data_IF_356948945217
#
_entry.id   IF_356948945217
#
_cell.length_a   1.000
_cell.length_b   1.000
_cell.length_c   1.000
_cell.angle_alpha   90.00
_cell.angle_beta   90.00
_cell.angle_gamma   90.00
#
_symmetry.space_group_name_H-M   'P 1'
#
loop_
_entity.id
_entity.type
_entity.pdbx_description
1 polymer ?
#
# COMPACT_ATOMS: atom_id res chain seq x y z
N UNK A 1 -49.63 -8.13 40.50
CA UNK A 1 -48.39 -7.32 40.33
C UNK A 1 -47.20 -8.44 40.01
N UNK A 2 -46.62 -8.49 38.95
CA UNK A 2 -45.97 -7.74 37.63
C UNK A 2 -45.38 -7.80 36.54
N UNK A 3 -46.90 -7.49 35.95
CA UNK A 3 -46.92 -8.20 34.34
C UNK A 3 -47.29 -6.95 33.58
N UNK A 4 -47.53 -5.90 33.64
CA UNK A 4 -46.98 -4.34 33.48
C UNK A 4 -46.19 -3.50 32.96
N UNK A 5 -45.17 -4.01 33.26
CA UNK A 5 -43.98 -3.41 33.32
C UNK A 5 -42.79 -3.85 32.38
N UNK A 6 -43.60 -4.61 31.38
CA UNK A 6 -42.79 -5.12 29.87
C UNK A 6 -42.84 -4.65 28.79
N UNK A 7 -44.41 -4.06 29.12
CA UNK A 7 -44.83 -3.65 27.78
C UNK A 7 -44.82 -2.01 27.20
N UNK A 8 -43.93 -1.59 27.75
CA UNK A 8 -42.97 -0.25 27.79
C UNK A 8 -41.50 -0.86 26.62
N UNK A 9 -41.46 -1.66 26.01
CA UNK A 9 -40.53 -1.40 24.78
C UNK A 9 -40.24 -0.31 23.92
N UNK A 10 -39.58 0.62 24.99
CA UNK A 10 -39.39 2.32 24.24
C UNK A 10 -39.35 2.18 22.62
N UNK A 11 -40.17 2.86 22.33
CA UNK A 11 -40.78 2.73 21.01
C UNK A 11 -39.72 3.82 20.26
N UNK A 12 -38.65 3.39 20.22
CA UNK A 12 -37.56 4.10 19.32
C UNK A 12 -37.88 5.12 18.21
N UNK A 13 -38.04 6.73 18.93
CA UNK A 13 -38.49 7.38 18.06
C UNK A 13 -37.24 7.74 16.74
N UNK A 14 -37.33 6.99 15.76
CA UNK A 14 -36.07 7.48 14.69
C UNK A 14 -36.13 8.87 14.22
N UNK A 15 -35.42 10.15 14.81
CA UNK A 15 -34.94 11.22 14.28
C UNK A 15 -34.12 11.07 13.29
N UNK A 16 -34.50 11.86 12.06
CA UNK A 16 -34.30 11.75 10.94
C UNK A 16 -33.57 13.44 10.88
N UNK A 17 -31.91 13.90 10.50
CA UNK A 17 -31.60 15.32 10.36
C UNK A 17 -31.78 15.24 8.85
N UNK A 18 -32.69 16.15 8.15
CA UNK A 18 -32.04 16.71 7.03
C UNK A 18 -31.12 17.45 6.79
N UNK A 19 -30.79 17.72 5.63
CA UNK A 19 -30.10 18.97 5.10
C UNK A 19 -31.44 19.86 4.30
N UNK A 20 -30.80 20.80 4.56
CA UNK A 20 -32.19 22.30 4.44
C UNK A 20 -32.61 22.49 2.34
N UNK A 21 -31.43 21.90 1.73
CA UNK A 21 -31.68 21.74 0.44
C UNK A 21 -32.70 20.52 -0.01
N UNK A 22 -32.99 19.83 0.82
CA UNK A 22 -34.56 18.74 0.71
C UNK A 22 -35.41 19.77 0.83
N UNK A 23 -35.53 20.48 1.61
CA UNK A 23 -36.55 21.16 1.92
C UNK A 23 -36.84 22.14 0.57
N UNK A 24 -36.05 22.30 0.12
CA UNK A 24 -36.12 23.53 -1.37
C UNK A 24 -36.40 22.70 -2.56
N UNK A 25 -36.03 21.43 -2.44
CA UNK A 25 -36.32 21.01 -3.37
C UNK A 25 -37.58 20.25 -3.85
N UNK A 26 -38.03 19.99 -2.45
CA UNK A 26 -39.64 19.33 -2.56
C UNK A 26 -40.49 20.46 -2.68
N UNK A 27 -40.27 21.55 -2.17
CA UNK A 27 -41.23 22.63 -2.50
C UNK A 27 -41.02 23.71 -3.45
N UNK A 28 -40.40 23.73 -3.83
CA UNK A 28 -39.74 24.77 -5.21
C UNK A 28 -40.10 23.73 -6.62
N UNK A 29 -39.85 22.83 -6.48
CA UNK A 29 -39.42 21.80 -7.54
C UNK A 29 -40.37 20.37 -7.51
N UNK A 30 -41.43 20.17 -6.93
CA UNK A 30 -42.43 19.70 -6.63
C UNK A 30 -41.29 17.82 -7.06
N UNK A 31 -40.19 17.74 -6.47
CA UNK A 31 -39.72 15.99 -6.86
C UNK A 31 -39.45 16.09 -5.72
N UNK A 32 -40.14 14.41 -5.00
CA UNK A 32 -39.88 14.04 -4.24
C UNK A 32 -38.43 13.02 -4.51
N UNK A 33 -37.66 13.90 -3.83
CA UNK A 33 -36.29 12.97 -3.29
C UNK A 33 -36.41 12.49 -2.16
N UNK A 34 -35.73 10.95 -2.16
CA UNK A 34 -35.22 10.52 -0.98
C UNK A 34 -34.65 10.96 -0.46
N UNK A 35 -35.20 11.66 1.17
CA UNK A 35 -34.90 11.91 2.30
C UNK A 35 -33.06 11.16 2.73
N UNK A 36 -33.31 9.98 2.31
CA UNK A 36 -31.65 9.38 2.92
C UNK A 36 -30.42 9.89 2.02
N UNK A 37 -30.55 10.57 1.14
CA UNK A 37 -29.45 11.46 0.48
C UNK A 37 -29.25 12.69 1.04
N UNK A 38 -30.03 12.93 2.05
CA UNK A 38 -30.14 14.47 2.11
C UNK A 38 -29.97 14.24 4.01
N UNK A 39 -29.67 13.13 4.13
CA UNK A 39 -29.85 13.13 5.76
C UNK A 39 -28.14 13.84 5.90
N UNK A 40 -28.27 14.78 7.30
CA UNK A 40 -26.93 15.14 6.99
C UNK A 40 -25.49 14.28 7.84
N UNK A 41 -25.90 12.94 8.28
CA UNK A 41 -25.28 12.02 8.27
C UNK A 41 -24.49 11.55 6.65
N UNK A 42 -25.38 11.64 5.81
CA UNK A 42 -24.58 11.02 4.17
C UNK A 42 -24.10 12.35 3.96
N UNK A 43 -24.78 13.47 3.88
CA UNK A 43 -23.36 14.93 3.76
C UNK A 43 -22.93 14.74 4.38
N UNK A 44 -22.16 14.56 5.53
CA UNK A 44 -20.88 14.62 5.81
C UNK A 44 -20.28 13.46 5.97
N UNK A 45 -20.49 12.71 5.60
CA UNK A 45 -20.14 11.19 5.00
C UNK A 45 -19.66 11.38 3.44
N UNK A 46 -20.52 12.16 2.60
CA UNK A 46 -19.53 12.45 1.06
C UNK A 46 -18.61 13.25 1.46
N UNK A 47 -18.61 14.37 2.44
CA UNK A 47 -17.84 15.49 2.40
C UNK A 47 -16.24 14.71 3.23
N UNK A 48 -16.59 13.66 3.93
CA UNK A 48 -15.30 12.75 4.49
C UNK A 48 -14.75 12.29 3.54
N UNK A 49 -15.00 11.39 2.75
CA UNK A 49 -15.12 11.00 1.40
C UNK A 49 -14.39 11.47 0.31
N UNK A 50 -14.51 13.13 -0.21
CA UNK A 50 -14.09 13.51 -0.98
C UNK A 50 -13.08 14.50 -0.36
N UNK A 51 -12.48 14.63 0.96
CA UNK A 51 -11.77 15.13 1.33
C UNK A 51 -10.19 14.29 1.52
N UNK A 52 -10.43 12.61 1.74
CA UNK A 52 -10.15 11.36 1.75
C UNK A 52 -8.93 11.85 0.57
N UNK A 53 -10.16 11.44 -0.58
CA UNK A 53 -9.56 11.74 -1.95
C UNK A 53 -8.67 12.56 -2.50
N UNK A 54 -9.43 13.44 -1.80
CA UNK A 54 -8.06 14.82 -2.24
C UNK A 54 -6.42 14.48 -1.32
N UNK A 55 -6.93 14.39 -0.30
CA UNK A 55 -5.68 13.78 0.80
C UNK A 55 -4.62 12.74 0.21
N UNK A 56 -5.46 11.14 -0.61
CA UNK A 56 -4.55 10.76 -1.44
C UNK A 56 -4.02 10.82 -2.51
N UNK A 57 -4.45 11.91 -3.13
CA UNK A 57 -4.05 12.40 -4.59
C UNK A 57 -2.64 13.23 -4.21
N UNK A 58 -2.76 14.33 -3.15
CA UNK A 58 -1.78 15.34 -3.33
C UNK A 58 -0.97 14.51 -2.52
N UNK A 59 -0.64 12.77 -1.45
CA UNK A 59 0.02 11.87 -1.20
C UNK A 59 0.61 11.09 -2.71
N UNK A 60 -0.04 10.73 -3.32
CA UNK A 60 0.35 10.30 -5.07
C UNK A 60 0.87 11.03 -5.35
N UNK A 61 0.88 12.41 -5.41
CA UNK A 61 1.33 13.48 -5.98
C UNK A 61 2.98 13.69 -5.70
N UNK A 62 2.68 14.01 -4.26
CA UNK A 62 4.16 13.96 -3.06
C UNK A 62 5.28 12.42 -3.52
N UNK A 63 4.61 11.49 -3.50
CA UNK A 63 5.35 10.00 -3.25
C UNK A 63 6.20 10.03 -5.11
N UNK A 64 5.22 10.44 -6.30
CA UNK A 64 5.79 10.87 -7.75
C UNK A 64 6.90 11.93 -7.36
N UNK A 65 6.75 12.58 -6.81
CA UNK A 65 7.74 14.00 -6.92
C UNK A 65 9.29 13.16 -6.26
N UNK A 66 8.78 12.12 -5.60
CA UNK A 66 10.03 11.86 -4.24
C UNK A 66 10.68 10.70 -5.04
N UNK A 67 10.27 10.29 -6.07
CA UNK A 67 10.15 8.85 -7.28
C UNK A 67 10.34 7.52 -6.67
N UNK A 68 9.37 7.61 -5.66
CA UNK A 68 8.16 6.68 -4.85
C UNK A 68 7.04 6.15 -5.69
N UNK A 69 7.09 4.85 -5.86
CA UNK A 69 5.45 4.78 -6.29
C UNK A 69 4.06 4.88 -5.43
N UNK A 70 3.15 5.18 -6.54
CA UNK A 70 1.82 5.92 -5.43
C UNK A 70 1.38 4.41 -5.47
N UNK A 71 0.95 4.16 -3.51
CA UNK A 71 0.49 3.06 -3.31
C UNK A 71 -1.13 3.01 -3.22
N UNK A 72 -1.46 4.44 -3.61
CA UNK A 72 -3.08 4.62 -3.99
C UNK A 72 -3.47 3.71 -5.43
N UNK A 73 -2.46 3.89 -6.20
CA UNK A 73 -2.88 3.16 -7.63
C UNK A 73 -2.19 1.94 -7.82
N UNK A 74 -1.14 1.64 -7.00
CA UNK A 74 -0.65 -0.07 -7.03
C UNK A 74 -0.16 -0.21 -5.85
N UNK A 75 -0.43 -1.62 -6.09
CA UNK A 75 0.02 -2.40 -4.85
C UNK A 75 1.12 -3.47 -5.04
N UNK A 76 2.12 -3.96 -3.73
CA UNK A 76 2.69 -4.72 -4.26
C UNK A 76 2.56 -6.32 -4.88
N UNK A 77 3.26 -7.03 -6.06
CA UNK A 77 2.78 -7.95 -6.53
C UNK A 77 3.06 -9.10 -5.46
N UNK A 78 1.58 -10.09 -5.72
CA UNK A 78 1.74 -11.14 -4.94
C UNK A 78 1.82 -12.14 -6.26
N UNK A 79 2.41 -13.54 -5.93
CA UNK A 79 2.43 -14.57 -6.73
C UNK A 79 1.41 -15.80 -6.39
N UNK A 80 0.98 -16.80 -7.51
CA UNK A 80 -0.36 -17.54 -6.66
C UNK A 80 0.06 -18.49 -5.62
N UNK A 81 1.61 -17.94 -4.84
CA UNK A 81 1.32 -18.94 -3.44
C UNK A 81 1.47 -18.14 -2.41
N UNK A 82 1.10 -16.58 -2.71
CA UNK A 82 0.87 -15.48 -1.93
C UNK A 82 2.41 -15.02 -1.53
N UNK A 83 3.09 -14.62 -2.31
CA UNK A 83 4.70 -14.80 -2.05
C UNK A 83 4.61 -13.21 -2.43
N UNK A 84 4.81 -12.59 -1.46
CA UNK A 84 4.96 -10.76 -1.68
C UNK A 84 6.51 -10.58 -2.49
N UNK A 85 6.55 -10.07 -3.31
CA UNK A 85 7.80 -9.34 -4.13
C UNK A 85 8.53 -8.32 -3.65
N UNK A 86 8.52 -8.34 -2.29
CA UNK A 86 8.98 -7.30 -1.76
C UNK A 86 10.26 -7.83 -0.71
N UNK A 87 11.42 -7.53 -0.68
CA UNK A 87 12.97 -7.85 0.14
C UNK A 87 13.41 -6.94 0.27
N UNK A 88 14.39 -7.08 1.42
CA UNK A 88 15.24 -6.21 1.86
C UNK A 88 16.87 -7.23 1.77
N UNK A 89 17.81 -6.23 0.83
CA UNK A 89 18.97 -6.43 1.15
C UNK A 89 19.66 -5.56 2.29
N UNK A 90 20.37 -6.28 2.99
CA UNK A 90 21.03 -5.57 3.70
C UNK A 90 22.73 -5.93 3.54
N UNK A 91 23.63 -5.09 4.32
CA UNK A 91 24.69 -5.01 4.34
C UNK A 91 25.43 -4.40 5.57
N UNK A 92 25.94 -5.23 6.67
CA UNK A 92 26.40 -4.79 7.77
C UNK A 92 28.07 -5.01 7.78
N UNK A 93 28.70 -4.27 6.68
CA UNK A 93 30.03 -3.99 6.77
C UNK A 93 30.81 -3.99 8.34
N UNK A 94 31.59 -4.74 8.37
CA UNK A 94 32.39 -5.24 9.79
C UNK A 94 33.48 -3.92 9.69
N UNK A 95 33.89 -3.29 8.21
CA UNK A 95 34.78 -1.94 7.71
C UNK A 95 34.51 -0.71 7.37
N UNK A 96 32.96 -0.82 7.25
CA UNK A 96 32.24 0.57 6.72
C UNK A 96 31.31 1.27 6.97
N UNK A 97 30.46 1.71 6.44
CA UNK A 97 29.57 2.00 6.67
C UNK A 97 28.08 0.89 7.22
N UNK A 98 27.77 0.68 8.50
CA UNK A 98 26.59 -0.06 8.70
C UNK A 98 25.44 0.16 8.51
N UNK A 99 24.75 -0.19 8.15
CA UNK A 99 23.23 -0.68 8.25
C UNK A 99 22.52 0.51 6.82
N UNK A 100 23.36 -0.03 5.07
CA UNK A 100 23.20 0.35 4.02
C UNK A 100 22.11 -1.14 4.33
N UNK A 101 20.55 -0.60 3.32
CA UNK A 101 19.45 -1.41 3.41
C UNK A 101 18.92 -1.14 1.56
N UNK A 102 18.87 -2.03 0.86
CA UNK A 102 18.14 -2.04 -0.15
C UNK A 102 16.69 -2.27 0.23
N UNK A 103 15.46 -1.96 -0.26
CA UNK A 103 14.20 -2.61 -0.19
C UNK A 103 13.65 -3.11 -2.17
N UNK A 104 13.76 -4.29 -2.54
CA UNK A 104 13.28 -4.37 -3.78
C UNK A 104 12.16 -4.28 -3.63
N UNK A 105 11.15 -3.74 -4.58
CA UNK A 105 10.17 -4.44 -4.42
C UNK A 105 9.31 -4.22 -6.30
N UNK A 106 8.72 -5.30 -6.10
CA UNK A 106 7.83 -5.70 -7.68
C UNK A 106 6.58 -5.15 -7.29
N UNK A 107 5.94 -4.13 -8.00
CA UNK A 107 4.60 -3.06 -8.17
C UNK A 107 3.48 -3.74 -9.30
N UNK A 108 2.40 -4.18 -8.57
CA UNK A 108 1.21 -4.49 -9.73
C UNK A 108 0.20 -2.40 -9.26
N UNK A 109 -0.10 -2.51 -10.87
CA UNK A 109 -1.39 -1.80 -10.79
C UNK A 109 -2.42 -2.26 -10.31
N UNK A 110 -3.51 -1.64 -9.72
CA UNK A 110 -4.69 -1.29 -9.06
C UNK A 110 -5.93 -1.63 -10.74
N UNK A 111 -5.54 -0.96 -11.86
CA UNK A 111 -6.42 -1.07 -12.86
C UNK A 111 -5.92 -2.34 -13.71
N UNK A 112 -6.84 -2.71 -14.78
CA UNK A 112 -7.06 -3.81 -15.68
C UNK A 112 -6.85 -3.29 -17.28
N UNK A 113 -5.76 -3.50 -17.95
CA UNK A 113 -4.84 -4.59 -18.04
C UNK A 113 -4.11 -4.22 -16.82
N UNK A 114 -3.67 -5.28 -16.11
CA UNK A 114 -2.47 -4.77 -14.97
C UNK A 114 -0.93 -4.25 -15.30
N UNK A 115 -0.06 -3.26 -15.11
CA UNK A 115 0.21 -2.81 -15.29
C UNK A 115 2.01 -2.72 -14.03
N UNK A 116 3.14 -3.13 -14.13
CA UNK A 116 3.93 -3.22 -13.64
C UNK A 116 5.09 -2.41 -13.22
N UNK A 117 5.61 -2.51 -12.38
CA UNK A 117 7.24 -1.31 -11.75
C UNK A 117 7.66 -2.40 -11.06
N UNK A 118 9.20 -1.75 -11.19
CA UNK A 118 10.27 -2.60 -9.86
C UNK A 118 11.08 -1.54 -10.07
N UNK A 119 10.94 -1.45 -8.72
CA UNK A 119 11.36 -0.31 -7.33
C UNK A 119 12.71 -0.48 -6.52
N UNK A 120 13.43 -0.18 -6.27
CA UNK A 120 14.93 -0.20 -5.58
C UNK A 120 14.44 0.67 -4.60
N UNK A 121 14.41 0.58 -3.32
CA UNK A 121 14.60 2.22 -2.29
C UNK A 121 15.96 1.77 -1.44
N UNK A 122 16.55 2.82 -1.50
CA UNK A 122 17.89 2.15 -0.87
C UNK A 122 17.93 3.47 0.32
N UNK A 123 18.49 2.87 1.44
CA UNK A 123 18.83 3.88 2.93
C UNK A 123 20.11 3.72 2.99
N UNK A 124 21.30 4.68 3.18
CA UNK A 124 22.86 4.31 3.58
C UNK A 124 22.28 3.98 5.17
N UNK A 125 22.11 4.90 5.98
CA UNK A 125 21.75 4.73 7.05
C UNK A 125 20.65 4.14 7.66
N UNK A 126 20.33 3.63 8.93
CA UNK A 126 19.20 2.89 9.81
C UNK A 126 18.73 4.29 9.88
N UNK A 127 17.52 4.90 10.17
CA UNK A 127 16.95 5.84 10.55
C UNK A 127 17.32 7.08 9.64
N UNK A 128 17.62 6.85 8.51
CA UNK A 128 18.33 7.90 7.39
C UNK A 128 16.16 8.08 6.99
N UNK A 129 16.47 9.26 6.75
CA UNK A 129 14.81 10.38 6.66
C UNK A 129 14.77 10.57 4.75
N UNK A 130 15.73 10.43 4.01
CA UNK A 130 15.74 10.26 2.53
C UNK A 130 16.08 9.38 2.00
N UNK A 131 15.19 8.54 1.43
CA UNK A 131 15.70 7.31 1.04
C UNK A 131 15.91 7.71 -0.47
N UNK A 132 17.17 7.20 -1.36
CA UNK A 132 17.47 7.11 -2.62
C UNK A 132 16.26 6.19 -3.59
N UNK A 133 15.46 6.27 -4.79
CA UNK A 133 14.94 5.76 -5.41
C UNK A 133 15.70 5.03 -6.74
N UNK A 134 15.88 3.82 -6.95
CA UNK A 134 16.10 3.57 -8.46
C UNK A 134 15.28 2.51 -9.15
N UNK A 135 14.59 3.36 -10.06
CA UNK A 135 14.12 3.00 -10.96
C UNK A 135 14.13 2.58 -12.78
N UNK A 136 14.66 1.66 -13.04
CA UNK A 136 15.01 1.57 -14.55
C UNK A 136 13.91 1.74 -15.48
N UNK A 137 12.96 1.70 -15.41
CA UNK A 137 11.79 1.83 -16.33
C UNK A 137 11.46 3.41 -16.56
N UNK A 138 11.39 4.16 -17.41
CA UNK A 138 10.68 5.44 -17.68
C UNK A 138 9.03 5.53 -17.28
N UNK A 139 8.45 4.39 -17.81
CA UNK A 139 6.75 4.39 -17.72
C UNK A 139 6.65 2.41 -17.34
N UNK A 140 5.20 2.46 -16.28
CA UNK A 140 4.69 1.28 -16.16
C UNK A 140 4.80 0.22 -17.44
N UNK A 141 5.10 -1.01 -16.97
CA UNK A 141 5.57 -1.81 -18.22
C UNK A 141 4.96 -3.03 -17.74
N UNK A 142 5.41 -4.38 -19.09
CA UNK A 142 4.65 -5.77 -18.58
C UNK A 142 5.74 -6.45 -17.35
N UNK A 143 4.81 -7.19 -17.31
CA UNK A 143 5.95 -7.70 -15.93
C UNK A 143 6.99 -8.83 -16.11
N UNK A 144 7.07 -9.25 -17.14
CA UNK A 144 8.16 -10.09 -17.35
C UNK A 144 9.70 -8.53 -17.47
N UNK A 145 9.06 -8.00 -18.14
CA UNK A 145 10.35 -6.60 -18.32
C UNK A 145 10.90 -6.24 -16.98
N UNK A 146 9.69 -5.76 -15.79
CA UNK A 146 10.00 -5.47 -15.05
C UNK A 146 10.78 -6.42 -13.35
N UNK A 147 10.27 -7.61 -14.19
CA UNK A 147 10.35 -8.56 -13.07
C UNK A 147 12.19 -9.22 -13.77
N UNK A 148 12.43 -8.84 -14.79
CA UNK A 148 14.21 -8.93 -15.12
C UNK A 148 14.85 -7.58 -15.02
N UNK A 149 14.60 -6.56 -14.86
CA UNK A 149 14.84 -5.50 -13.84
C UNK A 149 15.13 -6.11 -12.45
N UNK A 150 14.34 -6.51 -11.76
CA UNK A 150 14.26 -6.89 -10.41
C UNK A 150 15.11 -8.17 -10.10
N UNK A 151 15.40 -8.95 -11.11
CA UNK A 151 16.34 -10.49 -11.08
C UNK A 151 18.11 -9.45 -11.06
N UNK A 152 17.95 -8.51 -12.35
CA UNK A 152 19.15 -8.50 -12.68
C UNK A 152 19.85 -7.61 -11.71
N UNK A 153 18.68 -6.80 -10.93
CA UNK A 153 19.94 -6.17 -9.65
C UNK A 153 19.62 -6.66 -8.72
N UNK A 154 18.93 -7.67 -8.23
CA UNK A 154 19.51 -8.34 -7.25
C UNK A 154 20.41 -9.57 -7.32
N UNK A 155 20.65 -10.13 -8.52
CA UNK A 155 22.05 -10.64 -9.16
C UNK A 155 23.32 -9.88 -9.00
N UNK A 156 22.78 -8.48 -9.11
CA UNK A 156 24.23 -7.32 -9.37
C UNK A 156 24.43 -6.83 -7.67
N UNK A 157 23.44 -6.89 -6.99
CA UNK A 157 23.36 -6.65 -5.33
C UNK A 157 24.20 -8.15 -4.37
N UNK A 158 24.14 -8.94 -5.14
CA UNK A 158 24.27 -10.27 -4.37
C UNK A 158 25.17 -11.48 -4.76
N UNK A 159 25.48 -11.06 -5.74
CA UNK A 159 26.26 -12.44 -6.91
C UNK A 159 25.18 -13.79 -7.08
N UNK A 160 24.00 -14.07 -6.73
CA UNK A 160 23.22 -14.57 -6.42
C UNK A 160 21.89 -14.72 -7.05
N UNK A 161 21.75 -15.80 -8.27
CA UNK A 161 20.77 -15.65 -9.60
C UNK A 161 19.36 -16.03 -8.71
N UNK A 162 18.41 -15.25 -9.37
CA UNK A 162 17.28 -15.15 -8.20
C UNK A 162 16.43 -16.86 -8.24
N UNK A 163 16.49 -17.73 -9.11
CA UNK A 163 16.19 -18.90 -8.82
C UNK A 163 16.65 -19.50 -7.48
N UNK A 164 18.33 -19.20 -7.48
CA UNK A 164 18.55 -20.00 -6.50
C UNK A 164 18.90 -19.59 -5.00
N UNK A 165 18.33 -18.78 -4.73
CA UNK A 165 17.57 -17.26 -3.58
C UNK A 165 17.12 -18.05 -2.47
N UNK A 166 16.68 -19.69 -2.43
CA UNK A 166 16.44 -20.20 -1.17
C UNK A 166 17.55 -21.25 -1.08
N UNK A 167 18.43 -21.62 -1.89
CA UNK A 167 19.85 -22.86 -1.75
C UNK A 167 21.17 -21.84 -1.15
N UNK A 168 20.92 -20.39 -2.04
CA UNK A 168 22.61 -20.00 -1.49
C UNK A 168 22.01 -18.66 -0.46
N UNK A 169 21.35 -19.27 0.15
CA UNK A 169 21.41 -18.00 1.67
C UNK A 169 22.15 -17.97 2.72
N UNK A 170 22.99 -17.19 2.90
CA UNK A 170 23.80 -17.39 3.99
C UNK A 170 25.30 -17.57 3.18
N UNK A 171 25.28 -18.25 2.16
CA UNK A 171 26.37 -18.42 1.40
C UNK A 171 27.08 -17.64 0.39
N UNK A 172 26.49 -16.32 0.50
CA UNK A 172 27.27 -14.93 0.05
C UNK A 172 28.42 -14.13 0.53
N UNK A 173 29.77 -13.85 0.07
CA UNK A 173 30.69 -13.38 0.97
C UNK A 173 30.17 -12.27 1.71
N UNK A 174 30.64 -11.48 2.68
CA UNK A 174 30.27 -10.16 3.52
C UNK A 174 30.54 -9.07 2.61
N UNK A 175 31.75 -9.09 1.18
CA UNK A 175 31.27 -8.39 0.30
C UNK A 175 30.06 -7.63 -0.35
N UNK A 176 29.29 -8.61 -0.37
CA UNK A 176 27.76 -8.49 -1.37
C UNK A 176 26.68 -8.21 -0.25
N UNK A 177 25.60 -7.61 -0.59
CA UNK A 177 24.21 -7.49 0.30
C UNK A 177 24.27 -9.06 0.37
N UNK A 178 23.69 -9.05 1.56
CA UNK A 178 22.90 -10.25 2.38
C UNK A 178 21.49 -10.04 2.09
N UNK A 179 20.90 -11.29 2.29
CA UNK A 179 19.23 -10.70 2.64
C UNK A 179 18.71 -12.47 2.89
N UNK A 180 17.66 -12.22 3.35
CA UNK A 180 16.91 -13.36 4.49
C UNK A 180 15.78 -13.42 3.76
N UNK A 181 15.80 -14.74 3.72
CA UNK A 181 14.78 -15.61 2.31
C UNK A 181 13.71 -15.35 3.27
N UNK A 182 12.37 -14.63 2.41
CA UNK A 182 11.04 -14.40 2.95
C UNK A 182 10.12 -15.63 3.49
N UNK A 183 10.95 -16.56 2.74
CA UNK A 183 10.04 -18.00 3.22
C UNK A 183 11.11 -18.89 4.15
N UNK A 184 11.66 -18.49 4.57
CA UNK A 184 12.48 -18.51 6.32
C UNK A 184 11.17 -18.41 7.39
N UNK A 185 10.90 -20.48 7.32
CA UNK A 185 9.38 -19.84 8.74
C UNK A 185 10.78 -19.78 9.86
N UNK A 186 10.43 -18.59 10.52
CA UNK A 186 10.87 -18.32 11.75
C UNK A 186 10.66 -18.97 12.82
N UNK A 187 12.21 -19.83 12.82
CA UNK A 187 12.18 -20.81 14.04
C UNK A 187 12.68 -19.72 14.99
N UNK A 188 11.40 -19.29 15.69
CA UNK A 188 11.61 -18.54 17.19
C UNK A 188 12.15 -19.35 17.79
N UNK A 189 13.84 -19.74 18.18
CA UNK A 189 14.09 -19.93 19.40
C UNK A 189 13.86 -18.85 20.56
N UNK A 190 13.13 -19.03 21.36
CA UNK A 190 12.80 -18.34 22.66
C UNK A 190 14.08 -18.42 23.66
#
# INVERSE_FOLDING_TARGET
MDETLQSLTSVLVQIQILHYDWYIETLFYKKRRPPAEFCMRSVLALKREKRKKEELRQKGALDYQRGAINKTMYHVYTDQHFFPYQIDLTRDSTTGEKGQRYTLTLWESNAQPHLYWFLAKFLRKSGDSQPGFHRPSDCSGQFDIELDHFKAFFKAKTGVDWKDRVVKEGTTPDTFFQYACPVSMVFIFA
#
